data_IF_959970105535
#
_entry.id   IF_959970105535
#
_cell.length_a   1.000
_cell.length_b   1.000
_cell.length_c   1.000
_cell.angle_alpha   90.00
_cell.angle_beta   90.00
_cell.angle_gamma   90.00
#
_symmetry.space_group_name_H-M   'P 1'
#
loop_
_entity.id
_entity.type
_entity.pdbx_description
1 polymer ?
#
# COMPACT_ATOMS: atom_id res chain seq x y z
N UNK A 1 -5.24 -24.60 -1.41
CA UNK A 1 -5.62 -24.67 -3.00
C UNK A 1 -7.05 -24.06 -3.10
N UNK A 2 -8.19 -23.45 -2.03
CA UNK A 2 -9.23 -22.94 -2.54
C UNK A 2 -9.07 -21.25 -2.74
N UNK A 3 -7.82 -20.47 -2.09
CA UNK A 3 -7.55 -18.85 -2.56
C UNK A 3 -7.28 -19.07 -3.19
N UNK A 4 -5.99 -19.67 -3.95
CA UNK A 4 -5.81 -19.60 -4.81
C UNK A 4 -6.37 -20.02 -6.02
N UNK A 5 -7.48 -21.40 -6.50
CA UNK A 5 -8.70 -21.15 -7.38
C UNK A 5 -9.52 -19.90 -7.33
N UNK A 6 -9.60 -19.38 -6.05
CA UNK A 6 -10.60 -18.06 -6.28
C UNK A 6 -10.05 -16.74 -6.75
N UNK A 7 -8.91 -16.33 -6.55
CA UNK A 7 -7.72 -15.61 -6.93
C UNK A 7 -7.81 -15.75 -8.80
N UNK A 8 -7.72 -16.89 -9.63
CA UNK A 8 -7.54 -17.05 -10.69
C UNK A 8 -9.00 -16.74 -11.44
N UNK A 9 -9.93 -17.30 -10.83
CA UNK A 9 -11.30 -16.72 -11.47
C UNK A 9 -11.99 -15.11 -11.36
N UNK A 10 -11.59 -14.53 -9.87
CA UNK A 10 -11.49 -13.20 -10.36
C UNK A 10 -10.83 -12.45 -10.98
N UNK A 11 -9.15 -12.87 -10.96
CA UNK A 11 -8.08 -11.74 -11.38
C UNK A 11 -8.09 -12.11 -12.57
N UNK A 12 -8.00 -13.64 -13.11
CA UNK A 12 -7.89 -13.94 -14.98
C UNK A 12 -9.17 -13.89 -15.71
N UNK A 13 -10.13 -14.24 -14.62
CA UNK A 13 -11.65 -14.18 -15.68
C UNK A 13 -12.49 -13.40 -15.59
N UNK A 14 -12.25 -12.49 -14.62
CA UNK A 14 -12.54 -11.17 -14.00
C UNK A 14 -14.02 -11.70 -13.13
N UNK A 15 -14.28 -13.03 -12.89
CA UNK A 15 -15.60 -13.28 -12.03
C UNK A 15 -15.38 -12.70 -10.82
N UNK A 16 -15.91 -11.25 -11.29
CA UNK A 16 -15.92 -10.15 -10.09
C UNK A 16 -17.55 -9.84 -9.59
N UNK A 17 -18.10 -10.15 -8.69
CA UNK A 17 -18.88 -9.81 -7.90
C UNK A 17 -19.39 -9.10 -6.64
N UNK A 18 -19.98 -8.91 -6.14
CA UNK A 18 -20.23 -8.17 -4.69
C UNK A 18 -19.83 -9.07 -4.06
N UNK A 19 -20.00 -10.29 -3.63
CA UNK A 19 -19.84 -11.61 -2.94
C UNK A 19 -18.17 -11.61 -3.14
N UNK A 20 -17.82 -11.66 -4.37
CA UNK A 20 -16.25 -12.13 -4.59
C UNK A 20 -15.48 -10.90 -4.35
N UNK A 21 -16.01 -9.82 -4.14
CA UNK A 21 -15.20 -8.74 -3.41
C UNK A 21 -15.66 -8.74 -2.09
N UNK A 22 -16.40 -8.73 -1.34
CA UNK A 22 -15.85 -9.20 0.76
C UNK A 22 -15.38 -10.50 0.49
N UNK A 23 -15.54 -11.64 -0.15
CA UNK A 23 -14.37 -12.53 -0.10
C UNK A 23 -12.89 -12.00 0.00
N UNK A 24 -12.65 -11.40 -1.42
CA UNK A 24 -11.46 -10.81 -1.87
C UNK A 24 -10.93 -9.99 -0.64
N UNK A 25 -11.42 -9.19 -0.14
CA UNK A 25 -11.15 -8.42 1.51
C UNK A 25 -11.21 -9.52 3.01
N UNK A 26 -12.10 -10.42 3.24
CA UNK A 26 -11.75 -11.43 3.72
C UNK A 26 -10.35 -11.88 3.80
N UNK A 27 -10.08 -12.50 2.47
CA UNK A 27 -8.71 -13.32 2.26
C UNK A 27 -7.64 -12.33 2.55
N UNK A 28 -7.48 -10.76 2.03
CA UNK A 28 -6.59 -10.28 2.52
C UNK A 28 -6.42 -10.02 3.88
N UNK A 29 -7.37 -9.62 4.43
CA UNK A 29 -7.38 -9.50 6.39
C UNK A 29 -7.10 -10.69 6.84
N UNK A 30 -7.54 -11.81 6.36
CA UNK A 30 -6.78 -13.19 6.96
C UNK A 30 -5.07 -13.50 6.86
N UNK A 31 -4.82 -13.21 5.73
CA UNK A 31 -3.75 -13.46 5.31
C UNK A 31 -2.78 -11.89 5.64
N UNK A 32 -3.17 -10.72 6.53
CA UNK A 32 -2.74 -9.62 7.29
C UNK A 32 -2.20 -8.79 6.01
N UNK A 33 -2.17 -8.96 4.69
CA UNK A 33 -1.88 -8.70 3.35
C UNK A 33 -2.45 -6.97 3.46
N UNK A 34 -2.79 -6.57 4.04
CA UNK A 34 -3.07 -4.90 4.47
C UNK A 34 -2.62 -4.48 4.97
N UNK A 35 -2.22 -4.68 6.06
CA UNK A 35 -0.96 -4.19 7.18
C UNK A 35 0.02 -4.28 6.47
N UNK A 36 0.33 -5.58 5.75
CA UNK A 36 1.61 -5.72 5.45
C UNK A 36 2.05 -4.46 4.27
N UNK A 37 1.07 -4.07 3.50
CA UNK A 37 1.27 -3.25 2.42
C UNK A 37 1.05 -1.93 3.19
N UNK A 38 0.84 -1.58 3.62
CA UNK A 38 0.89 -0.29 4.64
C UNK A 38 2.04 0.16 5.95
N UNK A 39 2.84 -1.27 5.95
CA UNK A 39 4.23 -1.32 6.51
C UNK A 39 5.37 -1.08 5.42
N UNK A 40 5.10 -1.75 3.72
CA UNK A 40 5.72 -1.15 3.28
C UNK A 40 5.79 0.10 2.79
N UNK A 41 4.41 1.13 2.69
CA UNK A 41 4.32 2.20 2.25
C UNK A 41 4.86 3.06 3.18
N UNK A 42 4.94 3.28 4.68
CA UNK A 42 5.92 3.49 5.51
C UNK A 42 7.44 3.43 5.72
N UNK A 43 8.12 2.38 5.15
CA UNK A 43 9.17 1.96 4.67
C UNK A 43 9.68 2.46 3.57
N UNK A 44 8.94 2.86 2.29
CA UNK A 44 9.23 3.60 1.50
C UNK A 44 9.55 5.40 1.49
N UNK A 45 8.59 5.62 2.38
CA UNK A 45 8.24 6.62 3.13
C UNK A 45 9.83 7.40 3.90
N UNK A 46 10.25 6.20 4.29
CA UNK A 46 11.69 6.89 5.07
C UNK A 46 12.97 6.28 4.38
N UNK A 47 12.91 5.34 3.08
CA UNK A 47 13.51 5.68 2.20
C UNK A 47 13.76 7.28 1.44
N UNK A 48 12.77 7.52 1.58
CA UNK A 48 12.90 8.88 0.69
C UNK A 48 13.07 9.83 1.48
N UNK A 49 12.74 9.87 2.96
CA UNK A 49 13.36 10.85 4.19
C UNK A 49 14.55 10.80 3.72
N UNK A 50 15.52 9.54 3.73
CA UNK A 50 16.65 9.27 3.88
C UNK A 50 17.71 9.86 2.91
N UNK A 51 16.94 9.99 1.83
CA UNK A 51 17.38 10.29 0.53
C UNK A 51 17.45 11.66 0.30
N UNK A 52 16.81 12.38 1.22
CA UNK A 52 16.57 13.93 0.93
C UNK A 52 17.31 14.45 2.16
N UNK A 53 17.93 13.51 2.65
CA UNK A 53 18.81 14.37 3.79
C UNK A 53 19.69 14.86 4.18
N UNK A 54 20.80 14.58 2.60
CA UNK A 54 21.91 15.32 2.48
C UNK A 54 21.75 16.73 2.14
N UNK A 55 20.62 16.65 1.25
CA UNK A 55 20.16 18.09 0.10
C UNK A 55 20.49 18.88 1.38
N UNK A 56 21.01 19.99 0.83
CA UNK A 56 20.38 22.02 1.21
C UNK A 56 19.15 21.77 1.62
N UNK A 57 18.89 22.17 2.90
CA UNK A 57 17.56 23.26 3.50
C UNK A 57 17.38 24.21 2.74
N UNK A 58 16.24 23.53 1.61
CA UNK A 58 15.27 25.04 0.75
C UNK A 58 14.26 24.46 0.47
N UNK A 59 13.74 25.47 0.46
CA UNK A 59 12.01 25.58 0.16
C UNK A 59 11.07 24.16 -0.56
N UNK A 60 12.38 23.48 -1.69
CA UNK A 60 11.87 22.09 -2.42
C UNK A 60 12.51 21.08 -1.98
N UNK A 61 13.07 20.40 -1.08
CA UNK A 61 13.52 19.57 -0.18
C UNK A 61 12.43 20.26 1.14
N UNK A 62 11.84 21.45 1.43
CA UNK A 62 11.09 20.99 2.88
C UNK A 62 9.25 20.48 1.77
N UNK A 63 9.24 20.88 1.12
CA UNK A 63 7.64 20.52 -0.10
C UNK A 63 7.88 19.34 -0.21
N UNK A 64 8.74 18.13 -0.48
CA UNK A 64 9.04 17.20 -1.01
C UNK A 64 8.59 16.33 0.19
N UNK A 65 9.12 16.73 1.49
CA UNK A 65 9.34 16.00 3.01
C UNK A 65 7.65 16.31 3.52
N UNK A 66 6.96 17.56 3.14
CA UNK A 66 5.98 17.13 3.18
C UNK A 66 4.89 16.54 2.31
N UNK A 67 5.21 16.41 1.24
CA UNK A 67 4.17 15.09 0.37
C UNK A 67 4.70 13.77 0.53
N UNK A 68 6.24 13.30 1.49
CA UNK A 68 6.10 12.50 2.32
C UNK A 68 5.40 11.49 3.36
N UNK A 69 4.80 13.15 3.97
CA UNK A 69 4.33 12.98 5.52
C UNK A 69 2.62 12.42 5.11
N UNK A 70 2.14 14.05 3.85
CA UNK A 70 0.88 13.44 3.29
C UNK A 70 0.52 11.82 3.05
N UNK A 71 1.80 11.56 2.26
CA UNK A 71 1.13 10.25 1.64
C UNK A 71 1.12 9.14 2.50
N UNK A 72 1.77 9.48 3.36
CA UNK A 72 1.98 8.44 4.63
C UNK A 72 0.78 8.36 5.73
N UNK A 73 0.61 9.64 6.01
CA UNK A 73 -1.04 9.92 6.79
C UNK A 73 -2.14 9.68 6.53
N UNK A 74 -2.31 9.26 5.10
CA UNK A 74 -3.61 8.51 4.11
C UNK A 74 -3.83 7.04 4.88
N UNK A 75 -2.78 6.40 5.57
CA UNK A 75 -2.66 5.11 6.06
C UNK A 75 -2.83 4.85 7.60
N UNK A 76 -2.73 6.08 8.28
CA UNK A 76 -2.48 5.97 9.33
C UNK A 76 -3.23 5.84 10.34
#
# INVERSE_FOLDING_TARGET
>A
DTDRAFWRGAIEKGETTEDALAHAIGLMKKHNALADTIKRAISYGSVARDALAPLADTPQKAALLDVIDYCVARVS
#
